data_IF_932302586552
#
_entry.id   IF_932302586552
#
_cell.length_a   1.000
_cell.length_b   1.000
_cell.length_c   1.000
_cell.angle_alpha   90.00
_cell.angle_beta   90.00
_cell.angle_gamma   90.00
#
_symmetry.space_group_name_H-M   'P 1'
#
loop_
_entity.id
_entity.type
_entity.pdbx_description
1 polymer ?
#
# COMPACT_ATOMS: atom_id res chain seq x y z
N UNK A 1 34.81 -12.40 3.71
CA UNK A 1 33.89 -13.08 4.36
C UNK A 1 34.07 -14.02 5.11
N UNK A 2 32.95 -14.66 6.59
CA UNK A 2 33.43 -15.63 7.16
C UNK A 2 35.02 -15.64 8.06
N UNK A 3 35.65 -14.61 8.63
CA UNK A 3 36.98 -14.84 8.82
C UNK A 3 36.92 -13.93 10.34
N UNK A 4 36.07 -14.56 11.27
CA UNK A 4 35.55 -13.93 12.63
C UNK A 4 36.10 -12.72 13.10
N UNK A 5 36.47 -11.92 11.77
CA UNK A 5 36.90 -10.60 12.42
C UNK A 5 35.99 -9.42 12.94
N UNK A 6 37.09 -9.35 14.48
CA UNK A 6 36.33 -8.36 15.55
C UNK A 6 35.96 -6.97 14.96
N UNK A 7 36.53 -6.64 14.09
CA UNK A 7 36.77 -5.14 13.43
C UNK A 7 37.08 -5.14 12.36
N UNK A 8 36.97 -3.77 11.56
CA UNK A 8 37.29 -3.75 10.34
C UNK A 8 38.16 -2.44 10.47
N UNK A 9 39.69 -3.42 10.21
CA UNK A 9 41.17 -2.44 10.16
C UNK A 9 41.21 -1.69 9.50
N UNK A 10 41.30 -0.51 10.16
CA UNK A 10 41.59 1.44 9.17
C UNK A 10 42.50 1.02 8.43
N UNK A 11 43.69 -0.13 8.13
CA UNK A 11 44.55 -0.03 7.12
C UNK A 11 44.25 -1.12 6.09
N UNK A 12 42.83 -1.65 6.18
CA UNK A 12 42.18 -1.98 4.79
C UNK A 12 41.92 -0.68 4.24
N UNK A 13 41.36 0.82 4.45
CA UNK A 13 41.51 1.52 3.80
C UNK A 13 41.95 2.40 3.16
N UNK A 14 43.36 1.72 3.29
CA UNK A 14 44.21 2.67 2.18
C UNK A 14 44.09 1.76 0.88
N UNK A 15 43.43 0.37 0.49
CA UNK A 15 43.41 0.14 -0.34
C UNK A 15 42.29 0.90 -1.36
N UNK A 16 42.75 2.47 -1.74
CA UNK A 16 41.88 3.35 -2.25
C UNK A 16 41.11 3.46 -3.71
N UNK A 17 41.44 1.93 -4.87
CA UNK A 17 40.88 1.65 -5.76
C UNK A 17 39.96 0.88 -5.58
N UNK A 18 39.86 0.12 -4.67
CA UNK A 18 38.73 -0.85 -4.59
C UNK A 18 37.82 -0.50 -4.28
N UNK A 19 36.76 -1.81 -5.42
CA UNK A 19 35.16 -1.02 -5.71
C UNK A 19 34.18 -1.90 -5.24
N UNK A 20 34.58 -3.14 -4.98
CA UNK A 20 34.29 -4.31 -4.24
C UNK A 20 34.53 -4.76 -2.82
N UNK A 21 33.74 -4.79 -1.78
CA UNK A 21 34.55 -5.39 -1.02
C UNK A 21 32.81 -6.31 0.08
N UNK A 22 33.86 -7.05 0.69
CA UNK A 22 32.58 -7.96 1.47
C UNK A 22 33.40 -8.60 3.01
N UNK A 23 32.74 -7.80 3.59
CA UNK A 23 33.42 -8.50 5.12
C UNK A 23 32.21 -9.00 5.87
N UNK A 24 31.03 -9.95 5.25
CA UNK A 24 29.83 -10.10 5.33
C UNK A 24 29.99 -11.54 5.87
N UNK A 25 29.93 -12.14 7.30
CA UNK A 25 29.77 -13.31 8.45
C UNK A 25 30.91 -12.89 9.24
N UNK A 26 31.39 -12.14 10.14
CA UNK A 26 32.40 -11.38 10.25
C UNK A 26 31.85 -11.05 12.00
N UNK A 27 32.58 -10.84 12.92
CA UNK A 27 32.25 -10.32 14.63
C UNK A 27 32.36 -8.51 14.40
N UNK A 28 32.51 -8.25 13.43
CA UNK A 28 32.30 -6.72 13.15
C UNK A 28 31.45 -5.82 13.74
N UNK A 29 31.35 -4.68 15.17
CA UNK A 29 30.54 -3.62 15.45
C UNK A 29 30.75 -2.28 15.21
N UNK A 30 31.86 -1.94 14.05
CA UNK A 30 31.91 -0.70 14.16
C UNK A 30 33.12 -1.03 12.89
N UNK A 31 32.78 0.68 12.17
CA UNK A 31 33.40 1.01 11.13
C UNK A 31 34.65 2.12 11.29
N UNK A 32 36.03 1.97 10.71
CA UNK A 32 36.93 2.88 11.19
C UNK A 32 36.56 4.59 9.99
N UNK A 33 37.01 5.73 10.71
CA UNK A 33 36.73 6.47 9.94
C UNK A 33 37.73 7.13 9.16
N UNK A 34 38.85 6.07 8.49
CA UNK A 34 39.43 6.30 7.14
C UNK A 34 38.90 5.44 6.21
N UNK A 35 37.46 4.82 6.54
CA UNK A 35 36.45 3.90 5.10
C UNK A 35 36.64 5.23 4.43
N UNK A 36 36.40 6.15 4.60
CA UNK A 36 36.35 7.75 3.89
C UNK A 36 36.71 7.63 2.54
N UNK A 37 38.47 7.19 2.83
CA UNK A 37 39.34 7.34 1.72
C UNK A 37 39.17 5.82 0.68
N UNK A 38 38.26 5.17 0.68
CA UNK A 38 37.76 4.28 -0.11
C UNK A 38 36.99 5.13 -1.05
N UNK A 39 37.02 6.33 -1.75
CA UNK A 39 36.22 6.81 -2.57
C UNK A 39 35.54 5.99 -4.16
N UNK A 40 36.29 5.18 -4.01
CA UNK A 40 35.53 4.26 -5.47
C UNK A 40 34.91 3.11 -4.94
N UNK A 41 35.29 2.91 -3.96
CA UNK A 41 33.70 1.80 -3.26
C UNK A 41 32.36 1.71 -4.12
N UNK A 42 32.13 1.28 -4.51
CA UNK A 42 30.43 0.81 -4.94
C UNK A 42 29.69 -0.20 -4.64
N UNK A 43 30.37 -1.25 -3.94
CA UNK A 43 29.49 -2.65 -3.57
C UNK A 43 30.86 -2.77 -1.99
N UNK A 44 29.53 -2.67 -0.81
CA UNK A 44 30.10 -2.94 0.35
C UNK A 44 28.92 -4.43 1.22
N UNK A 45 29.57 -5.06 0.71
CA UNK A 45 28.48 -6.15 1.81
C UNK A 45 29.34 -6.83 3.02
N UNK A 46 27.87 -6.56 4.33
CA UNK A 46 28.19 -6.34 5.50
C UNK A 46 27.43 -6.95 6.47
N UNK A 47 27.05 -8.03 5.36
CA UNK A 47 25.54 -8.94 6.33
C UNK A 47 26.50 -9.60 7.48
N UNK A 48 25.65 -10.09 8.36
CA UNK A 48 25.64 -11.34 9.49
C UNK A 48 27.08 -10.43 10.15
N UNK A 49 26.94 -9.26 10.44
CA UNK A 49 27.62 -8.77 11.83
C UNK A 49 27.05 -8.42 13.13
N UNK A 50 27.95 -7.37 14.30
CA UNK A 50 27.79 -7.17 15.06
C UNK A 50 27.02 -5.91 15.49
N UNK A 51 26.75 -5.18 13.92
CA UNK A 51 26.51 -3.31 14.51
C UNK A 51 25.22 -3.62 15.11
N UNK A 52 25.55 -2.37 16.11
CA UNK A 52 24.17 -2.46 16.85
C UNK A 52 23.46 -0.71 16.42
N UNK A 53 24.01 0.47 15.86
CA UNK A 53 23.80 1.11 15.36
C UNK A 53 24.20 1.02 13.56
N UNK A 54 23.64 2.19 12.59
CA UNK A 54 24.06 2.03 11.20
C UNK A 54 25.78 2.80 11.52
N UNK A 55 26.80 2.62 10.85
CA UNK A 55 28.09 3.17 11.20
C UNK A 55 28.19 4.18 9.91
N UNK A 56 28.11 5.74 10.69
CA UNK A 56 27.45 6.77 10.30
C UNK A 56 29.18 7.23 9.30
N UNK A 57 29.99 6.60 9.44
CA UNK A 57 31.23 6.62 8.72
C UNK A 57 31.34 5.96 7.42
N UNK A 58 30.09 5.47 6.71
CA UNK A 58 30.06 4.71 5.92
C UNK A 58 29.29 5.49 4.59
N UNK A 59 28.61 6.80 5.09
CA UNK A 59 27.80 7.97 4.85
C UNK A 59 28.96 8.97 4.61
N UNK A 60 29.82 8.67 4.26
CA UNK A 60 31.11 9.90 3.71
C UNK A 60 31.70 9.06 2.48
N UNK A 61 30.76 7.50 1.76
CA UNK A 61 31.46 7.05 0.78
C UNK A 61 30.72 7.10 -0.36
N UNK A 62 30.75 8.28 -0.95
CA UNK A 62 29.18 9.09 -2.28
C UNK A 62 29.71 8.38 -3.59
N UNK A 63 30.27 6.81 -3.46
CA UNK A 63 30.43 6.27 -4.80
C UNK A 63 29.99 5.04 -4.54
N UNK A 64 29.24 4.84 -3.23
CA UNK A 64 28.85 3.58 -2.83
C UNK A 64 27.45 3.30 -3.45
N UNK A 65 26.65 2.42 -4.52
CA UNK A 65 25.43 1.84 -4.80
C UNK A 65 25.23 0.52 -4.33
N UNK A 66 25.72 -0.02 -3.79
CA UNK A 66 25.15 -1.28 -2.86
C UNK A 66 25.48 -1.38 -1.74
N UNK A 67 24.62 -1.24 -0.68
CA UNK A 67 24.95 -1.30 1.19
C UNK A 67 24.65 -3.09 1.42
N UNK A 68 24.78 -3.86 2.01
CA UNK A 68 24.43 -4.70 2.48
C UNK A 68 24.36 -4.97 4.15
N UNK A 69 23.84 -4.64 4.68
CA UNK A 69 23.71 -4.56 6.29
C UNK A 69 22.75 -5.40 6.61
N UNK A 70 22.10 -6.82 6.40
CA UNK A 70 21.24 -7.12 6.82
C UNK A 70 21.56 -8.40 7.70
N UNK A 71 21.16 -9.63 8.71
CA UNK A 71 21.37 -9.53 10.01
C UNK A 71 22.03 -9.49 10.84
N UNK A 72 22.15 -8.14 10.95
CA UNK A 72 22.67 -7.03 12.35
C UNK A 72 21.52 -6.64 13.48
N UNK A 73 22.47 -5.98 13.86
CA UNK A 73 21.40 -5.85 15.51
C UNK A 73 21.10 -3.82 15.33
N UNK A 74 21.04 -3.99 14.19
CA UNK A 74 20.64 -2.14 14.00
C UNK A 74 19.73 -1.81 14.66
N UNK A 75 19.47 -0.63 15.08
CA UNK A 75 18.29 -0.31 15.94
C UNK A 75 17.96 1.33 15.43
N UNK A 76 18.38 1.70 15.20
CA UNK A 76 18.86 3.58 14.20
C UNK A 76 19.44 3.27 13.04
N UNK A 77 18.93 4.94 12.23
CA UNK A 77 19.60 5.02 10.93
C UNK A 77 19.81 6.91 11.45
N UNK A 78 21.44 6.66 11.34
CA UNK A 78 21.86 8.73 11.19
C UNK A 78 20.95 9.18 10.52
N UNK A 79 20.89 10.20 10.29
CA UNK A 79 20.69 11.90 9.42
C UNK A 79 21.02 11.92 8.23
N UNK A 80 22.59 11.65 8.24
CA UNK A 80 23.64 11.50 7.88
C UNK A 80 23.56 10.57 6.27
N UNK A 81 22.51 9.52 6.60
CA UNK A 81 22.70 8.58 5.44
C UNK A 81 22.08 9.03 4.10
N UNK A 82 21.46 10.10 4.33
CA UNK A 82 20.91 11.14 3.13
C UNK A 82 22.06 11.42 2.29
N UNK A 83 23.29 11.25 2.66
CA UNK A 83 24.58 11.63 2.25
C UNK A 83 25.02 10.31 0.93
N UNK A 84 24.38 9.72 0.94
CA UNK A 84 24.51 8.48 0.11
C UNK A 84 23.93 8.50 -0.99
N UNK A 85 24.05 9.57 -1.91
CA UNK A 85 23.57 10.17 -2.91
C UNK A 85 23.27 8.69 -4.08
N UNK A 86 24.16 8.41 -4.64
CA UNK A 86 23.94 7.49 -5.58
C UNK A 86 23.76 6.09 -4.77
N UNK A 87 22.95 5.66 -4.32
CA UNK A 87 23.19 4.27 -3.86
C UNK A 87 21.55 3.94 -4.00
N UNK A 88 21.96 2.80 -5.05
CA UNK A 88 20.61 1.91 -5.55
C UNK A 88 20.25 0.91 -4.49
N UNK A 89 20.85 -0.07 -4.37
CA UNK A 89 20.70 -1.00 -3.27
C UNK A 89 20.83 -0.98 -1.88
N UNK A 90 20.05 -0.94 -1.29
CA UNK A 90 20.09 -0.70 0.72
C UNK A 90 19.38 -1.95 1.14
N UNK A 91 20.08 -3.05 1.83
CA UNK A 91 19.51 -4.33 2.43
C UNK A 91 19.51 -3.99 4.51
N UNK A 92 18.78 -3.90 4.45
CA UNK A 92 18.32 -3.69 6.09
C UNK A 92 17.70 -4.66 6.73
N UNK A 93 17.21 -6.29 6.03
CA UNK A 93 16.71 -7.20 6.37
C UNK A 93 17.19 -7.78 7.41
N UNK A 94 16.21 -8.19 8.58
CA UNK A 94 16.58 -9.11 10.11
C UNK A 94 17.42 -8.09 10.43
N UNK A 95 17.05 -6.46 11.00
CA UNK A 95 17.50 -5.86 11.85
C UNK A 95 16.67 -5.44 12.83
N UNK A 96 17.02 -4.80 14.19
CA UNK A 96 16.22 -4.27 15.17
C UNK A 96 15.40 -2.66 15.45
N UNK A 97 15.52 -2.56 14.11
CA UNK A 97 14.92 -1.07 14.02
C UNK A 97 13.02 -1.19 14.28
N UNK A 98 13.02 -0.33 15.46
CA UNK A 98 12.06 -0.09 16.21
C UNK A 98 10.76 0.34 15.39
N UNK A 99 10.95 1.31 14.46
CA UNK A 99 10.27 1.73 13.62
C UNK A 99 11.17 1.73 12.16
N UNK A 100 10.11 2.69 11.02
CA UNK A 100 10.71 2.65 9.84
C UNK A 100 11.24 3.87 9.76
N UNK A 101 13.02 3.70 9.56
CA UNK A 101 13.61 5.44 9.39
C UNK A 101 13.42 6.47 7.95
N UNK A 102 12.65 7.35 8.55
CA UNK A 102 11.88 8.13 7.28
C UNK A 102 13.19 8.88 7.24
N UNK A 103 14.90 8.71 7.44
CA UNK A 103 15.89 9.62 7.01
C UNK A 103 16.21 8.49 5.47
N UNK A 104 15.94 7.23 5.20
CA UNK A 104 16.18 6.56 3.83
C UNK A 104 14.99 7.13 3.19
N UNK A 105 13.77 7.62 2.92
CA UNK A 105 12.88 8.52 2.44
C UNK A 105 13.81 9.68 1.21
N UNK A 106 15.00 10.01 1.66
CA UNK A 106 15.79 11.19 1.29
C UNK A 106 16.97 10.31 0.68
N UNK A 107 16.88 9.33 0.02
CA UNK A 107 17.45 8.42 -0.62
C UNK A 107 16.79 8.21 -2.29
N UNK A 108 17.13 9.21 -2.79
CA UNK A 108 16.23 9.48 -4.35
C UNK A 108 16.76 8.21 -5.45
N UNK A 109 18.17 8.19 -5.21
CA UNK A 109 18.78 7.01 -6.62
C UNK A 109 18.10 5.70 -6.14
N UNK A 110 17.73 5.64 -5.12
CA UNK A 110 17.61 4.29 -4.13
C UNK A 110 16.55 3.61 -5.35
N UNK A 111 16.90 2.11 -5.69
CA UNK A 111 16.24 1.34 -6.72
C UNK A 111 15.63 0.23 -5.76
N UNK A 112 16.35 -0.04 -4.92
CA UNK A 112 15.86 -1.74 -4.41
C UNK A 112 16.01 -1.19 -2.82
N UNK A 113 15.17 -1.56 -1.94
CA UNK A 113 14.86 -1.17 -0.49
C UNK A 113 14.32 -2.58 -0.04
N UNK A 114 15.29 -3.36 0.96
CA UNK A 114 14.99 -4.64 1.30
C UNK A 114 14.64 -4.71 3.33
N UNK A 115 14.12 -4.83 3.74
CA UNK A 115 13.59 -4.74 5.23
C UNK A 115 12.85 -5.90 5.72
N UNK A 116 12.57 -6.64 5.21
CA UNK A 116 12.22 -8.48 5.56
C UNK A 116 12.69 -8.60 6.70
N UNK A 117 12.19 -9.12 7.78
CA UNK A 117 12.10 -9.11 8.91
C UNK A 117 12.11 -10.07 9.66
N UNK A 118 12.65 -11.12 8.82
CA UNK A 118 11.92 -13.07 9.79
C UNK A 118 12.45 -13.13 11.22
N UNK A 119 13.73 -12.27 11.39
CA UNK A 119 14.27 -12.35 12.88
C UNK A 119 14.70 -11.67 13.57
N UNK A 120 14.21 -10.04 13.19
CA UNK A 120 14.79 -9.12 13.41
C UNK A 120 13.11 -8.39 14.02
N UNK A 121 12.81 -6.93 14.82
CA UNK A 121 11.78 -6.45 14.84
C UNK A 121 10.79 -6.02 14.20
N UNK A 122 9.92 -6.11 14.16
CA UNK A 122 8.50 -6.16 13.22
C UNK A 122 8.13 -4.56 13.25
N UNK A 123 8.06 -3.94 11.83
CA UNK A 123 7.88 -2.69 11.64
C UNK A 123 6.19 -2.67 11.99
N UNK A 124 5.83 -1.96 12.52
CA UNK A 124 4.20 -1.73 12.76
C UNK A 124 3.52 -0.77 11.50
N UNK A 125 4.24 0.46 10.89
CA UNK A 125 3.88 1.14 10.25
C UNK A 125 5.02 1.74 9.31
N UNK A 126 4.54 2.26 7.76
CA UNK A 126 5.36 2.35 7.05
C UNK A 126 4.97 4.23 7.40
N UNK A 127 6.03 5.30 6.39
CA UNK A 127 6.09 6.44 6.59
C UNK A 127 5.31 7.33 5.14
N UNK A 128 4.43 7.76 4.96
CA UNK A 128 4.33 8.41 3.73
C UNK A 128 5.07 9.18 3.29
N UNK A 129 6.13 9.53 3.29
CA UNK A 129 7.36 10.05 2.83
C UNK A 129 7.81 8.68 1.97
N UNK A 130 7.79 7.66 1.93
CA UNK A 130 8.10 6.75 1.02
C UNK A 130 7.77 7.11 -0.04
N UNK A 131 6.80 7.89 -0.61
CA UNK A 131 6.19 8.38 -1.74
C UNK A 131 7.63 9.11 -2.66
N UNK A 132 9.09 9.69 -1.60
CA UNK A 132 9.69 10.29 -2.19
C UNK A 132 10.78 9.73 -2.75
N UNK A 133 11.07 8.83 -2.78
CA UNK A 133 11.80 6.95 -3.59
C UNK A 133 11.09 6.82 -5.05
N UNK A 134 11.36 7.91 -5.63
CA UNK A 134 10.63 7.89 -7.18
C UNK A 134 11.43 6.74 -8.12
N UNK A 135 12.66 6.36 -7.68
CA UNK A 135 13.15 5.93 -8.87
C UNK A 135 13.13 4.05 -8.19
N UNK A 136 12.70 3.87 -7.18
CA UNK A 136 12.21 2.35 -6.36
C UNK A 136 11.71 1.60 -7.24
N UNK A 137 12.53 0.67 -8.04
CA UNK A 137 11.98 -0.72 -8.25
C UNK A 137 11.75 -1.84 -7.80
N UNK A 138 12.05 -2.29 -6.43
CA UNK A 138 12.22 -3.32 -5.52
C UNK A 138 11.85 -2.98 -4.06
N UNK A 139 10.73 -3.17 -3.46
CA UNK A 139 10.14 -2.89 -2.17
C UNK A 139 10.23 -4.41 -1.88
N UNK A 140 11.08 -4.70 -0.80
CA UNK A 140 10.79 -5.98 0.11
C UNK A 140 10.42 -5.49 1.55
N UNK A 141 9.49 -5.55 2.28
CA UNK A 141 8.46 -5.35 3.45
C UNK A 141 8.13 -6.74 4.21
N UNK A 142 8.69 -7.92 3.95
CA UNK A 142 8.13 -9.08 4.42
C UNK A 142 8.41 -8.98 6.17
N UNK A 143 7.24 -10.05 6.01
CA UNK A 143 7.67 -10.72 7.54
C UNK A 143 7.64 -9.61 8.55
N UNK A 144 6.77 -8.13 8.54
CA UNK A 144 6.74 -7.55 9.16
C UNK A 144 5.50 -7.46 10.13
N UNK A 145 4.69 -6.50 10.63
CA UNK A 145 3.63 -6.46 11.76
C UNK A 145 2.68 -5.10 11.06
N UNK A 146 2.96 -4.23 9.66
CA UNK A 146 2.56 -3.83 9.35
C UNK A 146 0.82 -4.25 9.25
N UNK A 147 -0.16 -3.21 9.70
CA UNK A 147 -1.62 -2.99 9.40
C UNK A 147 -2.32 -2.51 7.91
N UNK A 148 -1.41 -1.44 7.17
CA UNK A 148 -1.70 -0.45 6.10
C UNK A 148 -0.46 -0.57 5.26
N UNK A 149 -0.66 -0.22 4.07
CA UNK A 149 0.05 0.15 3.34
C UNK A 149 0.09 2.06 2.76
N UNK A 150 1.05 2.62 3.16
CA UNK A 150 0.61 4.23 2.91
C UNK A 150 -0.16 4.92 1.16
N UNK A 151 -0.59 5.38 1.60
CA UNK A 151 -1.03 6.19 0.54
C UNK A 151 0.14 6.63 -1.05
N UNK A 152 0.85 7.02 -0.01
CA UNK A 152 1.91 7.67 -0.91
C UNK A 152 2.57 6.38 -1.73
N UNK A 153 2.29 5.11 -1.83
CA UNK A 153 3.08 4.09 -2.38
C UNK A 153 2.67 4.27 -3.73
N UNK A 154 1.36 4.99 -4.18
CA UNK A 154 0.74 4.77 -5.79
C UNK A 154 1.92 5.78 -6.58
N UNK A 155 2.84 7.16 -5.91
CA UNK A 155 3.66 7.85 -6.07
C UNK A 155 4.88 7.21 -7.09
N UNK A 156 5.43 5.61 -6.61
CA UNK A 156 6.16 4.72 -7.05
C UNK A 156 6.04 4.27 -8.39
N UNK A 157 5.90 5.25 -9.52
CA UNK A 157 5.39 4.70 -11.03
C UNK A 157 6.63 3.62 -11.10
N UNK A 158 7.99 3.34 -10.95
CA UNK A 158 8.79 2.56 -11.53
C UNK A 158 9.40 1.28 -10.28
N UNK A 159 7.71 1.07 -9.92
CA UNK A 159 8.16 -0.22 -8.26
C UNK A 159 7.49 -1.37 -9.68
N UNK A 160 8.39 -2.30 -9.79
CA UNK A 160 8.11 -3.61 -10.12
C UNK A 160 8.12 -4.82 -9.57
N UNK A 161 8.38 -5.03 -8.05
CA UNK A 161 8.41 -5.32 -7.32
C UNK A 161 8.00 -4.87 -6.07
N UNK A 162 6.33 -5.86 -4.91
CA UNK A 162 6.14 -5.47 -4.06
C UNK A 162 5.80 -6.51 -3.12
N UNK A 163 7.06 -6.81 -2.65
CA UNK A 163 7.15 -8.23 -1.46
C UNK A 163 6.55 -7.83 0.25
N UNK A 164 5.16 -7.84 0.49
CA UNK A 164 4.79 -7.51 1.70
C UNK A 164 4.36 -9.02 2.27
N UNK A 165 4.46 -10.08 2.03
CA UNK A 165 3.88 -11.02 2.73
C UNK A 165 4.34 -11.24 4.38
N UNK A 166 3.32 -12.21 4.54
CA UNK A 166 3.49 -12.17 6.58
C UNK A 166 3.63 -10.84 6.91
N UNK A 167 2.24 -10.61 7.03
CA UNK A 167 2.28 -8.87 7.58
C UNK A 167 0.34 -8.94 8.08
N UNK A 168 0.23 -8.20 8.65
CA UNK A 168 -1.36 -7.59 9.04
C UNK A 168 -2.27 -6.66 8.02
N UNK A 169 -1.77 -6.79 6.77
CA UNK A 169 -2.51 -5.93 5.89
C UNK A 169 -3.65 -5.88 5.46
N UNK A 170 -4.85 -5.29 6.06
CA UNK A 170 -6.17 -5.63 5.85
C UNK A 170 -6.48 -5.08 4.29
N UNK A 171 -6.13 -4.11 4.08
CA UNK A 171 -6.30 -3.59 2.87
C UNK A 171 -5.15 -2.76 1.86
N UNK A 172 -5.31 -2.97 0.80
CA UNK A 172 -4.20 -1.85 0.06
C UNK A 172 -5.22 -0.65 -0.43
N UNK A 173 -4.59 0.61 -0.17
CA UNK A 173 -4.54 1.64 -0.72
C UNK A 173 -5.06 1.80 -2.37
N UNK A 174 -5.77 2.62 -2.42
CA UNK A 174 -6.67 2.79 -3.98
C UNK A 174 -5.38 3.28 -4.57
N UNK A 175 -4.26 3.91 -4.15
CA UNK A 175 -3.35 4.69 -5.05
C UNK A 175 -2.47 3.28 -5.44
N UNK A 176 -2.12 2.04 -5.41
CA UNK A 176 -1.40 0.84 -5.49
C UNK A 176 -2.12 0.78 -7.25
N UNK A 177 -3.20 1.07 -7.28
CA UNK A 177 -3.82 1.03 -8.97
C UNK A 177 -3.02 1.55 -9.63
N UNK A 178 -2.79 2.54 -9.23
CA UNK A 178 -1.43 3.74 -9.99
C UNK A 178 -0.02 2.94 -10.35
N UNK A 179 0.02 1.93 -9.98
CA UNK A 179 1.79 1.67 -10.22
C UNK A 179 1.95 0.80 -11.68
N UNK A 180 1.78 1.63 -12.59
CA UNK A 180 2.14 0.91 -14.26
C UNK A 180 2.88 0.44 -14.51
N UNK A 181 4.17 0.30 -13.60
CA UNK A 181 5.53 -1.12 -13.59
C UNK A 181 5.26 -2.16 -13.10
N UNK A 182 4.32 -2.31 -12.29
CA UNK A 182 4.32 -2.97 -11.24
C UNK A 182 4.19 -4.75 -12.10
N UNK A 183 4.76 -5.21 -11.68
CA UNK A 183 4.87 -6.81 -12.43
C UNK A 183 4.69 -7.76 -11.13
N UNK A 184 4.80 -7.46 -10.35
CA UNK A 184 5.33 -8.58 -9.03
C UNK A 184 4.47 -8.15 -7.47
N UNK A 185 3.42 -9.21 -7.45
CA UNK A 185 3.10 -8.32 -6.40
C UNK A 185 2.74 -9.55 -5.20
N UNK A 186 3.38 -9.64 -4.21
CA UNK A 186 3.27 -10.29 -2.84
C UNK A 186 2.77 -10.60 -1.59
N UNK A 187 1.55 -10.55 -1.50
CA UNK A 187 0.50 -10.61 -0.13
C UNK A 187 0.28 -11.50 0.27
N UNK A 188 0.83 -12.79 0.06
CA UNK A 188 0.77 -13.93 0.94
C UNK A 188 0.82 -13.53 2.65
N UNK A 189 -0.11 -14.88 3.27
CA UNK A 189 -0.03 -15.12 4.49
C UNK A 189 -0.35 -13.48 5.47
N UNK A 190 -1.38 -12.72 5.09
CA UNK A 190 -2.13 -11.94 5.82
C UNK A 190 -3.23 -12.40 6.72
N UNK A 191 -3.47 -11.80 7.65
CA UNK A 191 -4.37 -11.94 8.86
C UNK A 191 -6.07 -11.99 8.10
N UNK A 192 -6.16 -11.01 7.20
CA UNK A 192 -7.02 -10.43 6.03
C UNK A 192 -6.43 -9.62 5.21
N UNK A 193 -6.92 -10.10 3.70
CA UNK A 193 -6.71 -8.85 2.97
C UNK A 193 -7.60 -8.84 2.00
N UNK A 194 -8.18 -7.61 1.72
CA UNK A 194 -9.06 -7.29 0.61
C UNK A 194 -8.15 -6.28 -0.07
N UNK A 195 -8.10 -7.08 -1.40
CA UNK A 195 -8.10 -6.67 -3.09
C UNK A 195 -8.31 -5.45 -3.64
N UNK A 196 -7.97 -4.25 -4.10
CA UNK A 196 -8.57 -2.57 -4.14
C UNK A 196 -9.22 -3.22 -5.47
N UNK A 197 -10.46 -2.76 -6.16
CA UNK A 197 -10.91 -2.24 -7.04
C UNK A 197 -10.23 -1.56 -7.71
N UNK A 198 -10.19 -2.03 -8.92
CA UNK A 198 -8.88 -1.23 -10.06
C UNK A 198 -7.81 -1.66 -10.63
N UNK A 199 -7.38 -3.21 -9.80
CA UNK A 199 -6.51 -4.11 -10.15
C UNK A 199 -6.53 -4.13 -11.85
N UNK A 200 -7.55 -4.21 -12.73
CA UNK A 200 -7.33 -4.37 -13.85
C UNK A 200 -6.34 -3.20 -14.35
N UNK A 201 -6.03 -2.02 -14.30
CA UNK A 201 -5.59 -0.31 -14.21
C UNK A 201 -3.61 -1.36 -14.51
N UNK A 202 -3.71 -2.09 -13.30
CA UNK A 202 -2.35 -3.31 -13.29
C UNK A 202 -1.84 -3.44 -14.59
N UNK A 203 -1.26 -3.19 -15.76
CA UNK A 203 -1.25 -3.71 -17.18
C UNK A 203 -0.11 -4.46 -17.23
N UNK A 204 1.06 -4.32 -16.27
CA UNK A 204 2.10 -4.56 -16.47
C UNK A 204 1.92 -5.93 -15.21
N UNK A 205 0.91 -6.35 -14.17
CA UNK A 205 1.22 -7.29 -13.53
C UNK A 205 1.24 -8.69 -14.16
N UNK A 206 1.93 -9.53 -13.94
CA UNK A 206 2.86 -10.76 -14.40
C UNK A 206 1.99 -12.11 -13.10
N UNK A 207 2.37 -11.28 -11.79
CA UNK A 207 2.11 -12.39 -10.67
C UNK A 207 1.83 -11.59 -9.90
N UNK A 208 0.42 -12.28 -9.14
CA UNK A 208 -0.43 -12.29 -7.68
C UNK A 208 0.10 -12.92 -7.11
N UNK A 209 0.47 -13.01 -5.79
CA UNK A 209 0.61 -14.04 -4.83
C UNK A 209 -0.49 -13.45 -3.37
N UNK A 210 -1.55 -14.44 -3.50
CA UNK A 210 -2.83 -14.13 -2.25
C UNK A 210 -2.96 -15.19 -1.53
N UNK A 211 -2.23 -16.36 -1.05
CA UNK A 211 -2.32 -17.19 -0.61
C UNK A 211 -1.94 -17.07 0.47
N UNK A 212 -2.50 -18.45 1.66
CA UNK A 212 -2.23 -17.79 2.84
C UNK A 212 -3.58 -16.96 3.56
N UNK A 213 -3.94 -16.87 3.03
CA UNK A 213 -5.48 -15.41 3.20
C UNK A 213 -6.69 -15.97 3.40
N UNK A 214 -7.01 -15.54 4.31
CA UNK A 214 -8.81 -15.74 4.40
C UNK A 214 -9.85 -14.74 4.06
N UNK A 215 -9.22 -15.02 2.55
CA UNK A 215 -9.99 -13.97 1.36
C UNK A 215 -11.89 -14.35 1.37
N UNK A 216 -12.29 -12.94 1.70
CA UNK A 216 -13.73 -12.90 1.60
C UNK A 216 -14.10 -13.26 0.10
N UNK A 217 -13.30 -11.73 -0.61
CA UNK A 217 -13.76 -11.81 -2.10
C UNK A 217 -12.13 -10.92 -2.77
N UNK A 218 -11.37 -11.53 -3.74
CA UNK A 218 -12.07 -13.05 -4.37
C UNK A 218 -12.11 -13.76 -3.11
N UNK A 219 -13.08 -15.18 -3.50
CA UNK A 219 -12.99 -16.25 -2.61
C UNK A 219 -11.56 -17.37 -3.02
N UNK A 220 -11.25 -17.90 -2.03
CA UNK A 220 -9.50 -19.06 -2.07
C UNK A 220 -9.52 -19.62 -3.09
N UNK A 221 -11.32 -20.11 -3.76
CA UNK A 221 -10.83 -20.85 -4.83
C UNK A 221 -10.30 -20.22 -6.08
N UNK A 222 -11.21 -19.20 -6.44
CA UNK A 222 -10.79 -18.45 -7.43
C UNK A 222 -9.16 -17.79 -7.60
N UNK A 223 -8.37 -17.87 -6.55
CA UNK A 223 -7.06 -17.67 -6.40
C UNK A 223 -6.57 -18.76 -6.09
N UNK A 224 -6.63 -19.84 -6.05
CA UNK A 224 -6.01 -21.59 -6.56
C UNK A 224 -5.33 -21.78 -6.92
N UNK A 225 -4.63 -21.17 -8.22
CA UNK A 225 -4.51 -21.01 -9.83
C UNK A 225 -3.19 -20.09 -9.98
N UNK A 226 -3.55 -18.95 -9.02
CA UNK A 226 -2.34 -17.95 -9.26
C UNK A 226 -2.69 -16.61 -10.79
N UNK A 227 -3.90 -17.38 -11.33
CA UNK A 227 -4.47 -17.39 -12.98
C UNK A 227 -4.58 -15.51 -12.18
N UNK A 228 -3.84 -14.35 -12.93
CA UNK A 228 -4.18 -12.99 -12.71
C UNK A 228 -5.48 -13.03 -13.30
N UNK A 229 -5.91 -13.29 -14.85
CA UNK A 229 -6.76 -13.31 -15.80
C UNK A 229 -8.32 -13.70 -14.61
N UNK A 230 -8.04 -14.89 -13.68
CA UNK A 230 -9.75 -15.21 -13.25
C UNK A 230 -9.57 -14.19 -12.48
N UNK A 231 -8.45 -13.92 -11.63
CA UNK A 231 -8.91 -13.18 -10.40
C UNK A 231 -9.44 -11.83 -10.92
N UNK A 232 -8.64 -10.99 -11.84
CA UNK A 232 -9.31 -9.87 -12.47
C UNK A 232 -10.79 -10.07 -13.24
N UNK A 233 -11.23 -10.95 -13.77
CA UNK A 233 -12.38 -11.15 -14.24
C UNK A 233 -13.57 -11.06 -13.24
N UNK A 234 -12.93 -11.51 -12.25
CA UNK A 234 -13.88 -12.49 -11.22
C UNK A 234 -14.14 -10.53 -10.14
N UNK A 235 -13.02 -9.70 -10.18
CA UNK A 235 -13.52 -8.63 -9.43
C UNK A 235 -14.49 -7.88 -10.45
N UNK A 236 -14.34 -7.65 -11.68
CA UNK A 236 -14.55 -7.13 -12.53
C UNK A 236 -16.05 -7.02 -12.49
N UNK A 237 -16.48 -8.76 -12.74
CA UNK A 237 -18.24 -9.33 -12.51
C UNK A 237 -18.51 -9.05 -11.02
N UNK A 238 -17.66 -8.76 -10.24
CA UNK A 238 -18.33 -8.50 -8.59
C UNK A 238 -18.71 -6.97 -8.90
N UNK A 239 -17.84 -5.92 -9.13
CA UNK A 239 -17.73 -4.64 -9.47
C UNK A 239 -19.08 -4.31 -10.22
N UNK A 240 -19.23 -5.32 -11.82
CA UNK A 240 -20.43 -5.53 -12.43
C UNK A 240 -21.83 -5.17 -11.44
N UNK A 241 -21.93 -6.46 -11.00
CA UNK A 241 -22.93 -6.78 -9.59
C UNK A 241 -23.05 -5.90 -9.12
N UNK A 242 -22.30 -5.34 -8.35
CA UNK A 242 -22.48 -4.49 -7.08
C UNK A 242 -22.74 -3.26 -7.75
N UNK A 243 -22.70 -2.74 -9.08
CA UNK A 243 -22.95 -1.60 -10.00
C UNK A 243 -24.50 -1.79 -9.92
N UNK A 244 -24.79 -2.85 -10.87
CA UNK A 244 -26.01 -3.22 -11.01
C UNK A 244 -27.00 -3.02 -9.86
N UNK A 245 -26.67 -3.34 -8.59
CA UNK A 245 -27.00 -3.39 -7.14
C UNK A 245 -27.49 -1.90 -6.83
N UNK A 246 -26.05 -1.27 -6.57
CA UNK A 246 -26.63 0.17 -6.85
C UNK A 246 -27.28 1.06 -7.50
N UNK A 247 -27.51 0.37 -8.37
CA UNK A 247 -28.63 0.89 -9.45
C UNK A 247 -29.85 0.73 -9.26
N UNK A 248 -30.35 -0.63 -8.84
CA UNK A 248 -31.35 -1.03 -8.32
C UNK A 248 -31.60 -0.24 -6.73
N UNK A 249 -30.58 -0.38 -6.33
CA UNK A 249 -30.89 0.38 -4.50
C UNK A 249 -31.34 1.86 -4.90
N UNK A 250 -30.64 2.37 -6.09
CA UNK A 250 -30.67 4.05 -6.28
C UNK A 250 -32.83 4.44 -7.01
N UNK A 251 -33.01 3.44 -7.51
CA UNK A 251 -34.59 3.31 -7.99
C UNK A 251 -35.66 3.11 -6.82
N UNK A 252 -34.72 2.14 -6.04
CA UNK A 252 -35.78 2.18 -4.23
C UNK A 252 -35.62 3.04 -3.59
N UNK A 253 -34.94 3.85 -3.42
CA UNK A 253 -34.71 5.16 -2.63
C UNK A 253 -35.41 6.02 -3.59
N UNK A 254 -35.39 6.52 -4.70
CA UNK A 254 -36.35 7.41 -5.18
C UNK A 254 -37.42 6.75 -5.36
N UNK A 255 -38.25 6.09 -5.37
CA UNK A 255 -39.84 5.55 -5.50
C UNK A 255 -40.13 5.83 -3.78
N UNK A 256 -38.92 5.50 -2.99
CA UNK A 256 -39.58 5.18 -1.72
C UNK A 256 -39.31 6.46 -0.34
N UNK A 257 -38.98 7.31 -1.06
CA UNK A 257 -38.50 8.73 -0.27
C UNK A 257 -39.56 10.02 -0.59
N UNK A 258 -40.57 9.51 0.66
CA UNK A 258 -41.52 11.36 0.62
C UNK A 258 -40.91 12.17 0.21
N UNK A 259 -42.21 13.31 0.08
CA UNK A 259 -42.22 14.60 -0.04
C UNK A 259 -41.42 15.78 1.39
N UNK A 260 -41.93 15.39 2.42
CA UNK A 260 -41.31 15.53 3.57
C UNK A 260 -40.32 15.05 4.06
N UNK A 261 -39.29 13.98 3.42
CA UNK A 261 -38.12 14.18 3.88
C UNK A 261 -36.89 14.22 2.56
N UNK A 262 -37.78 14.87 1.24
CA UNK A 262 -36.82 15.51 0.64
C UNK A 262 -35.38 16.35 0.91
N UNK A 263 -36.17 17.50 1.27
CA UNK A 263 -35.13 18.47 1.71
C UNK A 263 -34.11 17.79 2.89
N UNK A 264 -34.81 17.58 3.77
CA UNK A 264 -33.56 17.17 4.81
C UNK A 264 -32.52 15.64 4.27
N UNK A 265 -33.23 14.62 3.18
CA UNK A 265 -32.50 13.80 2.72
C UNK A 265 -31.45 14.40 1.78
N UNK A 266 -31.24 15.50 0.99
CA UNK A 266 -30.51 15.96 -0.14
C UNK A 266 -29.46 16.45 0.67
N UNK A 267 -30.13 17.22 2.05
CA UNK A 267 -29.16 18.04 2.94
C UNK A 267 -27.66 17.48 3.32
N UNK A 268 -28.67 15.84 3.78
CA UNK A 268 -27.59 14.57 4.13
C UNK A 268 -26.86 14.40 2.65
N UNK A 269 -27.27 14.28 1.83
CA UNK A 269 -26.11 13.92 0.54
C UNK A 269 -25.31 14.96 0.16
N UNK A 270 -25.42 15.75 1.00
CA UNK A 270 -24.30 17.23 1.22
C UNK A 270 -24.77 17.78 -0.02
N UNK A 271 -26.47 18.51 -0.57
CA UNK A 271 -26.37 19.13 -1.47
C UNK A 271 -26.44 20.58 -0.76
N UNK A 272 -26.29 21.76 -1.42
CA UNK A 272 -26.66 23.04 -1.33
C UNK A 272 -28.11 23.50 -0.86
N UNK A 273 -28.10 24.68 -0.33
CA UNK A 273 -29.78 25.17 -0.58
C UNK A 273 -30.31 25.54 -2.17
N UNK A 274 -29.64 26.17 -2.45
CA UNK A 274 -29.57 26.17 -4.00
C UNK A 274 -29.43 25.36 -5.25
N UNK A 275 -29.70 24.18 -4.95
CA UNK A 275 -29.49 22.82 -5.49
C UNK A 275 -30.63 22.45 -5.17
N UNK A 276 -30.88 22.20 -4.17
CA UNK A 276 -32.01 21.65 -3.43
C UNK A 276 -33.53 22.30 -3.99
N UNK A 277 -33.38 23.71 -4.10
CA UNK A 277 -34.36 24.69 -4.85
C UNK A 277 -34.74 24.30 -6.11
N UNK A 278 -33.15 24.10 -6.98
CA UNK A 278 -33.26 24.29 -8.51
C UNK A 278 -34.07 22.87 -8.77
N UNK A 279 -33.66 21.81 -7.65
CA UNK A 279 -34.55 20.53 -8.12
C UNK A 279 -35.75 20.19 -8.25
N UNK A 280 -36.19 21.47 -6.75
CA UNK A 280 -37.43 21.40 -6.21
C UNK A 280 -38.09 21.92 -7.46
N UNK A 281 -38.34 23.66 -8.24
CA UNK A 281 -38.32 24.58 -8.54
C UNK A 281 -38.10 23.71 -10.36
N UNK A 282 -37.88 22.66 -10.41
CA UNK A 282 -38.01 21.35 -11.31
C UNK A 282 -39.31 21.44 -11.69
N UNK A 283 -40.16 21.63 -12.22
CA UNK A 283 -41.99 21.19 -12.86
C UNK A 283 -41.90 20.38 -13.66
N UNK A 284 -40.60 19.79 -14.47
CA UNK A 284 -41.17 18.93 -15.55
C UNK A 284 -40.92 17.26 -14.68
N UNK A 285 -40.28 17.16 -13.55
CA UNK A 285 -39.72 16.17 -13.14
C UNK A 285 -40.82 15.91 -11.97
N UNK A 286 -41.19 14.39 -11.83
CA UNK A 286 -42.05 13.69 -10.42
C UNK A 286 -40.95 13.77 -9.23
N UNK A 287 -41.31 13.64 -7.83
CA UNK A 287 -40.50 13.67 -7.40
C UNK A 287 -40.05 12.38 -6.99
N UNK A 288 -39.81 11.29 -7.67
CA UNK A 288 -38.92 9.78 -7.93
C UNK A 288 -37.99 10.57 -8.71
N UNK A 289 -38.11 11.25 -10.04
CA UNK A 289 -37.42 11.31 -10.56
C UNK A 289 -36.15 12.67 -10.12
N UNK A 290 -36.33 14.08 -9.34
CA UNK A 290 -35.84 14.68 -8.11
C UNK A 290 -35.00 13.95 -7.64
N UNK A 291 -35.66 12.82 -6.92
CA UNK A 291 -34.58 12.02 -5.95
C UNK A 291 -33.63 11.53 -6.55
N UNK A 292 -34.26 10.57 -7.58
CA UNK A 292 -32.99 9.89 -8.67
C UNK A 292 -31.84 10.53 -9.22
N UNK A 293 -32.24 11.85 -9.98
CA UNK A 293 -31.38 12.89 -10.13
C UNK A 293 -30.03 13.71 -9.04
N UNK A 294 -30.76 13.80 -8.08
CA UNK A 294 -30.15 13.74 -7.09
C UNK A 294 -28.71 13.04 -6.60
N UNK A 295 -30.06 12.13 -6.34
CA UNK A 295 -28.98 10.65 -6.47
C UNK A 295 -27.78 10.43 -7.58
N UNK A 296 -27.91 10.48 -8.56
CA UNK A 296 -27.18 10.34 -9.78
C UNK A 296 -25.97 11.47 -10.02
N UNK A 297 -26.20 12.75 -9.44
CA UNK A 297 -25.26 13.52 -9.23
C UNK A 297 -24.44 13.35 -7.98
N UNK A 298 -24.98 13.24 -7.20
CA UNK A 298 -24.24 12.90 -5.25
C UNK A 298 -23.18 11.10 -6.05
N UNK A 299 -23.32 10.20 -7.02
CA UNK A 299 -23.01 9.53 -7.29
C UNK A 299 -22.05 10.00 -8.08
N UNK A 300 -22.05 11.10 -9.33
CA UNK A 300 -21.08 11.11 -10.06
C UNK A 300 -20.44 12.35 -9.44
N UNK A 301 -20.37 12.88 -8.38
CA UNK A 301 -19.31 13.89 -7.33
C UNK A 301 -18.57 12.42 -6.43
N UNK A 302 -19.42 10.90 -6.09
CA UNK A 302 -18.42 10.00 -5.37
C UNK A 302 -17.57 8.96 -6.32
N UNK A 303 -17.18 9.43 -7.31
CA UNK A 303 -16.91 8.80 -8.42
C UNK A 303 -15.87 7.40 -7.70
N UNK A 304 -14.97 7.70 -6.82
CA UNK A 304 -13.99 7.65 -6.25
C UNK A 304 -14.22 6.55 -5.34
N UNK A 305 -15.16 6.16 -5.10
CA UNK A 305 -15.74 4.87 -3.88
C UNK A 305 -16.32 3.99 -4.86
N UNK A 306 -16.05 2.72 -4.31
CA UNK A 306 -16.58 1.45 -4.86
C UNK A 306 -17.98 1.37 -4.76
N UNK A 307 -19.01 0.64 -5.81
CA UNK A 307 -20.71 1.27 -5.53
C UNK A 307 -20.66 0.04 -4.27
N UNK A 308 -19.83 -0.85 -3.29
CA UNK A 308 -20.16 -1.25 -2.01
C UNK A 308 -19.97 -0.48 -1.22
N UNK A 309 -18.23 0.86 -0.97
CA UNK A 309 -18.68 1.27 -0.02
C UNK A 309 -19.95 2.73 -0.53
N UNK A 310 -20.53 2.57 -1.81
CA UNK A 310 -21.54 3.88 -2.07
C UNK A 310 -22.82 3.45 -1.11
N UNK A 311 -23.04 2.03 -1.58
CA UNK A 311 -24.24 1.52 -0.72
C UNK A 311 -24.35 1.54 0.92
N UNK A 312 -22.95 1.33 1.50
CA UNK A 312 -22.74 1.52 2.81
C UNK A 312 -22.66 2.58 3.54
N UNK A 313 -22.48 3.93 2.10
CA UNK A 313 -22.70 5.73 3.07
C UNK A 313 -24.06 5.73 2.41
N UNK A 314 -25.02 5.25 1.68
CA UNK A 314 -25.94 5.56 1.33
C UNK A 314 -27.04 4.70 2.76
N UNK A 315 -26.44 3.76 3.20
CA UNK A 315 -27.03 3.00 4.37
C UNK A 315 -27.31 4.09 5.77
N UNK A 316 -25.87 4.57 5.49
CA UNK A 316 -25.58 5.73 6.90
C UNK A 316 -26.41 6.76 6.62
N UNK A 317 -26.60 7.16 5.64
CA UNK A 317 -27.39 8.39 4.90
C UNK A 317 -29.20 8.51 5.60
N UNK A 318 -29.52 7.22 4.87
CA UNK A 318 -30.85 6.43 5.27
C UNK A 318 -30.97 6.54 7.08
N UNK A 319 -29.94 5.63 7.28
CA UNK A 319 -30.15 5.51 8.96
C UNK A 319 -30.40 7.15 9.69
N UNK A 320 -29.76 8.13 9.40
CA UNK A 320 -29.82 9.35 10.05
C UNK A 320 -30.76 10.47 9.66
N UNK A 321 -31.44 9.75 8.19
CA UNK A 321 -32.89 10.55 8.09
C UNK A 321 -34.41 9.59 8.34
N UNK A 322 -33.79 8.72 9.69
CA UNK A 322 -34.94 8.09 10.17
C UNK A 322 -35.46 7.33 9.18
N UNK A 323 -35.17 6.85 8.01
CA UNK A 323 -35.85 6.43 7.04
C UNK A 323 -36.17 4.77 7.27
N UNK A 324 -36.18 3.95 8.34
CA UNK A 324 -35.46 3.01 8.68
C UNK A 324 -36.06 1.61 8.02
N UNK A 325 -37.31 1.61 7.20
CA UNK A 325 -37.74 0.83 6.64
C UNK A 325 -36.59 0.89 5.07
N UNK A 326 -36.50 1.52 4.81
CA UNK A 326 -35.59 1.84 3.35
C UNK A 326 -34.24 1.50 3.86
N UNK A 327 -33.71 1.40 5.38
CA UNK A 327 -32.33 1.17 5.49
C UNK A 327 -32.55 -0.21 5.74
N UNK A 328 -33.52 -1.12 6.21
CA UNK A 328 -33.51 -2.50 6.45
C UNK A 328 -33.98 -2.97 4.92
N UNK A 329 -35.06 -2.49 3.93
CA UNK A 329 -34.48 -3.37 2.63
C UNK A 329 -33.25 -3.15 1.78
N UNK A 330 -32.50 -1.91 2.25
CA UNK A 330 -31.29 -2.04 1.64
C UNK A 330 -30.00 -2.91 2.20
N UNK A 331 -30.17 -2.86 3.54
CA UNK A 331 -29.18 -3.91 3.86
C UNK A 331 -29.93 -5.55 3.96
N UNK A 332 -30.84 -5.56 3.47
CA UNK A 332 -31.66 -6.65 2.88
C UNK A 332 -31.25 -7.36 1.48
N UNK A 333 -31.26 -6.57 0.71
CA UNK A 333 -30.55 -6.14 -0.86
C UNK A 333 -29.28 -6.58 -0.79
N UNK A 334 -28.24 -6.20 0.19
CA UNK A 334 -26.82 -6.09 0.13
C UNK A 334 -26.60 -7.61 0.79
N UNK A 335 -27.28 -7.77 2.07
CA UNK A 335 -27.27 -9.27 2.46
C UNK A 335 -27.48 -10.27 1.16
N UNK A 336 -28.61 -10.31 0.72
CA UNK A 336 -29.36 -11.24 -0.27
C UNK A 336 -28.19 -11.52 -1.51
N UNK A 337 -27.12 -10.42 -1.92
CA UNK A 337 -26.38 -10.28 -3.13
C UNK A 337 -25.19 -11.06 -2.23
N UNK A 338 -24.50 -11.09 -1.06
CA UNK A 338 -23.53 -11.70 -0.86
C UNK A 338 -23.90 -13.16 -0.74
N UNK A 339 -25.40 -13.27 -0.13
CA UNK A 339 -25.24 -14.74 -0.20
C UNK A 339 -25.62 -15.19 -1.50
N UNK A 340 -25.66 -14.66 -2.51
CA UNK A 340 -25.74 -15.52 -3.90
C UNK A 340 -24.55 -15.86 -4.78
N UNK A 341 -23.67 -16.32 -3.70
CA UNK A 341 -22.58 -16.87 -4.19
C UNK A 341 -22.82 -18.45 -4.73
N UNK A 342 -22.10 -18.40 -5.97
CA UNK A 342 -21.77 -19.40 -6.96
C UNK A 342 -20.39 -19.24 -7.35
#
# INVERSE_FOLDING_TARGET
>A
SRNKLSSFSGHLCRLTKLIYLDLSENEINSIPKEVSNMKYLQVLLLYHNKFVSFPRELCALNSLQTLDLSENQIQCIPSDICNLQVIKDLNLSNSQLVSFPSEICHLSSLEKLKLCQINGLKLTKLPEELSKLTCLRELDISHNALKEIPEGIGELKHLVILAANNNYISQLPKSVTSLSDLQQLNLSDQATVMLPSGLQHLQSLKDINVDGNPLIRPPQEVCKGKQLYTIVRYLESADERDGKILQKILKIISGNVSFENFEFFCQKLQFNNAEIKSLENNRTLVLEEKILQALESWKSENQALTPAEMIDQLIRILTMTGMHYLTNKVKALKLYTQSLKF
#
